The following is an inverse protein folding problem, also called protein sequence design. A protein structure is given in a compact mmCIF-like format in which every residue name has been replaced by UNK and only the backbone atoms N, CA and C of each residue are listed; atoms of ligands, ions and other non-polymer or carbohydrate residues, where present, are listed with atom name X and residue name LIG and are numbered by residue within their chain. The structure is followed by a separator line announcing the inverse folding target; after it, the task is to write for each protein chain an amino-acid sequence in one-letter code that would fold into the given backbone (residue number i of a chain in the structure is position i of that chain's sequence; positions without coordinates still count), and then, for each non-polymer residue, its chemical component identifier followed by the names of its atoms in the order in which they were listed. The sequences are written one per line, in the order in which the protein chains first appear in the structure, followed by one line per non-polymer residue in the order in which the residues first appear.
data_IF_886820581047
#
_entry.id   IF_886820581047
#
_cell.length_a   1.000
_cell.length_b   1.000
_cell.length_c   1.000
_cell.angle_alpha   90.00
_cell.angle_beta   90.00
_cell.angle_gamma   90.00
#
_symmetry.space_group_name_H-M   'P 1'
#
loop_
_entity.id
_entity.type
_entity.pdbx_description
1 polymer ?
#
# COMPACT_ATOMS: atom_id res chain seq x y z
N UNK A 1 30.54 -38.57 -5.51
CA UNK A 1 29.36 -38.75 -5.25
C UNK A 1 29.59 -37.29 -4.33
N UNK A 2 28.52 -36.70 -5.11
CA UNK A 2 28.05 -35.08 -3.87
C UNK A 2 26.59 -34.59 -4.93
N UNK A 3 25.59 -34.91 -4.27
CA UNK A 3 24.57 -34.72 -3.93
C UNK A 3 24.41 -32.93 -3.97
N UNK A 4 24.21 -32.08 -4.78
CA UNK A 4 23.90 -30.47 -4.61
C UNK A 4 22.83 -29.89 -3.87
N UNK A 5 22.79 -29.56 -2.45
CA UNK A 5 20.96 -29.53 -2.32
C UNK A 5 20.40 -28.53 -3.00
N UNK A 6 19.54 -28.56 -3.76
CA UNK A 6 18.92 -27.71 -4.34
C UNK A 6 17.46 -27.51 -3.24
N UNK A 7 17.59 -26.25 -2.41
CA UNK A 7 17.15 -25.97 -1.03
C UNK A 7 16.50 -24.74 -1.55
N UNK A 8 16.37 -23.83 -2.72
CA UNK A 8 15.56 -23.03 -2.94
C UNK A 8 14.46 -22.52 -3.68
N UNK A 9 14.19 -23.38 -5.00
CA UNK A 9 13.65 -23.59 -6.14
C UNK A 9 12.31 -23.88 -6.14
N UNK A 10 10.70 -23.53 -6.01
CA UNK A 10 9.59 -23.79 -6.67
C UNK A 10 9.61 -23.23 -7.62
N UNK A 11 8.97 -23.88 -8.85
CA UNK A 11 8.80 -23.82 -9.84
C UNK A 11 9.97 -23.12 -10.99
N UNK A 12 11.35 -23.27 -10.58
CA UNK A 12 12.12 -22.90 -11.07
C UNK A 12 12.29 -21.37 -11.84
N UNK A 13 11.58 -20.12 -10.38
CA UNK A 13 11.72 -19.25 -10.64
C UNK A 13 11.99 -18.77 -8.87
N UNK A 14 13.15 -17.91 -9.06
CA UNK A 14 13.84 -17.13 -7.97
C UNK A 14 12.22 -16.32 -7.46
N UNK A 15 11.79 -16.82 -6.39
CA UNK A 15 10.72 -16.38 -5.33
C UNK A 15 11.50 -15.37 -4.58
N UNK A 16 11.06 -13.57 -4.39
CA UNK A 16 11.23 -12.89 -3.97
C UNK A 16 10.87 -12.77 -2.56
N UNK A 17 11.54 -13.07 -1.51
CA UNK A 17 11.07 -13.68 -0.42
C UNK A 17 10.37 -12.50 0.40
N UNK A 18 8.97 -13.00 1.06
CA UNK A 18 7.98 -12.30 1.08
C UNK A 18 8.37 -11.21 2.62
N UNK A 19 8.79 -10.20 2.81
CA UNK A 19 8.76 -9.36 4.04
C UNK A 19 7.24 -9.48 4.71
N UNK A 20 6.62 -10.15 4.31
CA UNK A 20 5.42 -10.07 5.43
C UNK A 20 5.50 -11.02 6.45
N UNK A 21 4.95 -10.59 7.44
CA UNK A 21 4.89 -11.42 8.23
C UNK A 21 3.84 -12.90 8.13
N UNK A 22 5.12 -14.12 7.60
CA UNK A 22 3.96 -15.24 7.14
C UNK A 22 2.89 -16.16 7.68
N UNK A 23 2.82 -15.53 9.62
CA UNK A 23 2.10 -15.94 10.61
C UNK A 23 0.55 -15.18 10.51
N UNK A 24 0.67 -14.09 9.80
CA UNK A 24 -0.26 -13.12 9.94
C UNK A 24 -1.75 -12.84 8.94
N UNK A 25 -2.49 -13.41 9.70
CA UNK A 25 -3.29 -12.26 8.46
C UNK A 25 -4.23 -11.14 8.37
N UNK A 26 -3.52 -10.61 7.04
CA UNK A 26 -3.80 -9.43 6.46
C UNK A 26 -5.40 -9.22 6.24
N UNK A 27 -6.53 -9.63 6.93
CA UNK A 27 -7.25 -9.39 6.99
C UNK A 27 -8.15 -9.51 8.31
N UNK A 28 -7.33 -9.17 9.01
CA UNK A 28 -7.52 -8.97 10.48
C UNK A 28 -7.77 -7.47 11.20
N UNK A 29 -8.45 -7.45 11.79
CA UNK A 29 -8.65 -6.13 12.32
C UNK A 29 -7.28 -5.81 13.29
N UNK A 30 -6.49 -4.64 12.77
CA UNK A 30 -5.13 -4.18 13.49
C UNK A 30 -5.14 -2.76 12.56
N UNK A 31 -3.84 -2.00 13.26
CA UNK A 31 -3.36 -0.94 12.52
C UNK A 31 -2.15 -1.63 11.42
N UNK A 32 -1.57 -1.06 10.59
CA UNK A 32 -1.16 -1.40 9.57
C UNK A 32 0.00 -0.17 8.95
N UNK A 33 1.53 0.21 8.83
CA UNK A 33 2.22 0.55 8.26
C UNK A 33 2.44 0.38 7.40
N UNK A 34 2.43 1.36 5.85
CA UNK A 34 2.93 0.65 4.83
C UNK A 34 3.69 1.83 4.41
N UNK A 35 4.45 1.32 3.56
CA UNK A 35 5.24 2.14 2.30
C UNK A 35 5.30 1.37 1.01
N UNK A 36 5.29 2.61 0.27
CA UNK A 36 4.71 2.78 -1.39
C UNK A 36 5.58 3.47 -2.11
N UNK A 37 6.20 2.46 -2.84
CA UNK A 37 7.55 3.77 -3.90
C UNK A 37 7.45 3.61 -5.12
N UNK A 38 7.33 4.73 -5.99
CA UNK A 38 7.29 5.15 -7.18
C UNK A 38 8.36 4.17 -8.08
N UNK A 39 8.62 3.68 -9.18
CA UNK A 39 9.43 2.95 -10.09
C UNK A 39 10.66 3.88 -9.66
N UNK A 40 11.89 3.03 -9.85
CA UNK A 40 13.04 3.80 -10.03
C UNK A 40 13.52 4.63 -9.08
N UNK A 41 12.04 5.25 -8.00
CA UNK A 41 12.56 5.86 -7.25
C UNK A 41 11.97 7.82 -7.90
N UNK A 42 11.72 7.69 -8.80
CA UNK A 42 11.37 9.17 -9.73
C UNK A 42 10.90 10.12 -8.71
N UNK A 43 10.82 11.09 -8.93
CA UNK A 43 10.51 12.34 -8.08
C UNK A 43 8.88 12.51 -8.73
N UNK A 44 8.19 11.82 -8.92
CA UNK A 44 7.16 12.03 -9.56
C UNK A 44 5.46 12.84 -8.98
N UNK A 45 5.75 12.33 -7.58
CA UNK A 45 4.85 13.12 -6.63
C UNK A 45 5.23 14.74 -6.13
N UNK A 46 6.68 14.73 -6.61
CA UNK A 46 6.64 16.51 -6.37
C UNK A 46 7.95 16.87 -5.75
N UNK A 47 8.56 17.66 -4.95
CA UNK A 47 9.69 18.23 -4.54
C UNK A 47 9.60 18.62 -3.06
N UNK A 48 10.57 18.26 -1.97
CA UNK A 48 10.44 19.10 -0.60
C UNK A 48 11.49 20.17 -1.35
N UNK A 49 10.87 21.59 -0.97
CA UNK A 49 11.62 22.66 -0.07
C UNK A 49 11.32 23.44 0.88
N UNK A 50 12.23 24.00 1.21
CA UNK A 50 12.42 24.35 2.70
C UNK A 50 11.72 23.40 3.77
N UNK A 51 12.10 22.27 3.88
CA UNK A 51 11.64 20.94 4.38
C UNK A 51 9.99 20.72 4.75
N UNK A 52 9.35 21.06 3.32
CA UNK A 52 7.94 21.10 2.89
C UNK A 52 7.86 20.31 1.81
N UNK A 53 6.88 19.56 1.59
CA UNK A 53 6.58 18.90 0.64
C UNK A 53 5.62 19.72 -0.56
N UNK A 54 6.13 20.13 -1.97
CA UNK A 54 5.13 20.46 -2.78
C UNK A 54 4.78 19.70 -3.79
N UNK A 55 3.84 19.67 -3.48
CA UNK A 55 3.12 18.59 -4.20
C UNK A 55 2.91 18.40 -6.09
N UNK A 56 3.02 17.25 -7.00
CA UNK A 56 2.47 17.41 -8.62
C UNK A 56 1.20 17.35 -8.45
N UNK A 57 0.62 17.84 -9.76
CA UNK A 57 -0.29 17.24 -9.50
C UNK A 57 -0.60 15.35 -9.03
N UNK A 58 0.05 14.93 -9.57
CA UNK A 58 -0.13 13.56 -9.58
C UNK A 58 0.01 13.14 -7.96
N UNK A 59 0.91 14.03 -7.23
CA UNK A 59 1.07 13.95 -5.71
C UNK A 59 -0.06 13.99 -5.38
N UNK A 60 -0.81 15.63 -5.52
CA UNK A 60 -2.52 16.05 -4.82
C UNK A 60 -3.26 15.03 -5.37
N UNK A 61 -3.24 14.23 -6.42
CA UNK A 61 -4.34 12.82 -6.48
C UNK A 61 -3.53 11.85 -5.97
N UNK A 62 -2.55 11.25 -5.51
CA UNK A 62 -2.21 10.67 -4.50
C UNK A 62 -2.55 10.45 -3.29
N UNK A 63 -2.83 11.96 -2.36
CA UNK A 63 -3.63 12.53 -1.39
C UNK A 63 -4.69 12.11 -1.55
N UNK A 64 -5.84 12.83 -2.38
CA UNK A 64 -6.95 12.20 -2.90
C UNK A 64 -7.49 11.27 -2.63
N UNK A 65 -6.84 10.54 -3.47
CA UNK A 65 -7.04 8.77 -3.84
C UNK A 65 -6.45 7.81 -2.13
N UNK A 66 -5.82 8.90 -1.31
CA UNK A 66 -5.60 8.11 -0.21
C UNK A 66 -7.07 8.68 0.74
N UNK A 67 -7.13 9.52 0.79
CA UNK A 67 -8.65 9.74 1.12
C UNK A 67 -9.91 9.50 1.13
N UNK A 68 -10.02 9.08 0.08
CA UNK A 68 -10.96 8.04 -0.67
C UNK A 68 -11.12 7.42 -0.53
N UNK A 69 -10.18 6.31 0.34
CA UNK A 69 -10.03 4.89 0.98
C UNK A 69 -11.31 4.74 1.82
N UNK A 70 -11.73 5.17 2.52
CA UNK A 70 -12.87 4.72 3.86
C UNK A 70 -14.13 4.71 2.82
N UNK A 71 -14.04 5.87 1.51
CA UNK A 71 -15.57 5.46 0.53
C UNK A 71 -15.63 4.54 0.02
N UNK A 72 -14.32 3.73 -0.30
CA UNK A 72 -14.57 2.45 -1.15
C UNK A 72 -14.56 1.41 0.20
N UNK A 73 -13.84 1.29 0.96
CA UNK A 73 -13.58 0.00 2.09
C UNK A 73 -13.89 0.78 3.17
N UNK A 74 -15.03 1.19 3.70
CA UNK A 74 -15.91 1.50 4.96
C UNK A 74 -15.61 0.72 6.55
N UNK A 75 -15.07 -0.19 6.60
CA UNK A 75 -14.68 -0.89 7.80
C UNK A 75 -13.05 -0.65 7.70
N UNK A 76 -12.12 0.62 6.74
CA UNK A 76 -11.28 1.03 6.76
C UNK A 76 -11.01 2.88 7.82
N UNK A 77 -10.24 2.74 8.61
CA UNK A 77 -9.77 4.42 9.48
C UNK A 77 -8.56 4.73 8.88
N UNK A 78 -8.46 6.27 8.46
CA UNK A 78 -7.10 6.11 7.98
C UNK A 78 -6.17 7.40 9.31
N UNK A 79 -4.94 6.49 9.04
CA UNK A 79 -3.94 7.40 10.04
C UNK A 79 -3.11 8.46 9.41
N UNK A 80 -2.08 8.78 10.48
CA UNK A 80 -1.25 9.54 9.87
C UNK A 80 -0.77 9.01 8.28
N UNK A 81 -0.17 10.01 7.39
CA UNK A 81 -0.23 10.02 5.94
C UNK A 81 0.83 10.86 5.60
N UNK A 82 1.81 10.41 4.54
CA UNK A 82 2.81 11.78 3.74
C UNK A 82 2.99 11.42 2.36
N UNK A 83 2.83 12.23 1.84
CA UNK A 83 3.62 11.63 0.32
C UNK A 83 4.95 12.53 0.39
N UNK A 84 5.42 11.66 -0.51
CA UNK A 84 7.10 12.44 -0.53
C UNK A 84 7.21 12.29 -1.72
N UNK A 85 8.48 12.93 -2.43
CA UNK A 85 8.51 13.03 -3.72
C UNK A 85 8.26 11.49 -4.38
N UNK A 86 9.37 10.51 -4.28
CA UNK A 86 9.13 9.12 -4.69
C UNK A 86 8.32 7.91 -3.78
N UNK A 87 7.72 8.61 -2.86
CA UNK A 87 7.15 7.04 -2.35
C UNK A 87 6.17 8.06 -1.49
N UNK A 88 4.81 6.92 -1.06
CA UNK A 88 4.00 7.64 0.36
C UNK A 88 4.41 6.83 1.38
N UNK A 89 3.96 7.01 2.56
CA UNK A 89 3.88 6.49 4.44
C UNK A 89 2.62 6.51 4.71
N UNK A 90 2.18 5.64 5.44
CA UNK A 90 0.62 5.71 5.59
C UNK A 90 0.45 4.67 6.91
N UNK A 91 -0.95 5.41 7.66
CA UNK A 91 -0.99 4.10 8.44
C UNK A 91 -2.75 3.89 8.07
N UNK A 92 -2.74 2.15 7.55
CA UNK A 92 -4.24 1.76 7.72
C UNK A 92 -5.01 0.98 8.66
N UNK A 93 -6.17 1.28 9.19
CA UNK A 93 -6.76 0.47 10.23
C UNK A 93 -7.98 -0.41 9.70
N UNK A 94 -7.68 -1.65 9.64
CA UNK A 94 -8.66 -2.92 9.44
C UNK A 94 -9.86 -2.07 10.60
N UNK A 95 -11.25 -2.13 10.34
CA UNK A 95 -11.54 -2.42 11.67
C UNK A 95 -13.01 -3.20 10.82
N UNK A 96 -12.99 -4.39 11.04
CA UNK A 96 -14.36 -4.95 10.61
C UNK A 96 -15.37 -5.21 11.93
N UNK A 97 -16.97 -5.11 11.65
CA UNK A 97 -17.69 -5.14 12.82
C UNK A 97 -17.73 -6.99 13.02
N UNK A 98 -17.66 -7.22 14.42
CA UNK A 98 -17.54 -8.66 14.85
C UNK A 98 -19.04 -9.38 13.94
N UNK A 99 -18.91 -10.33 13.29
CA UNK A 99 -19.97 -10.55 12.85
C UNK A 99 -20.18 -11.05 11.31
N UNK A 100 -18.97 -10.00 10.71
CA UNK A 100 -19.24 -10.08 8.93
C UNK A 100 -18.70 -11.36 8.22
N UNK A 101 -19.74 -12.18 8.37
CA UNK A 101 -19.42 -13.23 7.93
C UNK A 101 -19.48 -12.93 5.97
N UNK A 102 -18.84 -12.16 5.48
CA UNK A 102 -18.62 -12.66 4.28
C UNK A 102 -20.18 -12.78 3.02
N UNK A 103 -20.62 -11.31 2.93
CA UNK A 103 -21.74 -11.34 2.08
C UNK A 103 -21.68 -9.85 1.89
N UNK A 104 -20.83 -9.30 1.04
CA UNK A 104 -21.21 -7.80 0.83
C UNK A 104 -21.14 -7.93 -0.78
N UNK A 105 -21.78 -7.71 -1.69
CA UNK A 105 -22.02 -7.38 -3.17
C UNK A 105 -21.18 -6.43 -3.20
N UNK A 106 -20.38 -6.72 -4.76
CA UNK A 106 -19.67 -5.81 -5.85
C UNK A 106 -20.71 -5.10 -6.06
N UNK A 107 -19.97 -3.73 -5.78
CA UNK A 107 -20.62 -2.58 -6.80
C UNK A 107 -19.79 -2.25 -7.39
N UNK A 108 -20.47 -3.01 -9.09
CA UNK A 108 -20.61 -2.55 -10.28
C UNK A 108 -18.93 -2.08 -10.70
N UNK A 109 -17.71 -3.32 -10.73
CA UNK A 109 -16.69 -3.20 -11.86
C UNK A 109 -17.13 -4.31 -13.36
N UNK A 110 -17.71 -5.38 -13.09
CA UNK A 110 -17.90 -6.62 -13.71
C UNK A 110 -19.21 -7.36 -13.51
N UNK A 111 -19.88 -7.11 -14.38
CA UNK A 111 -21.25 -7.73 -14.71
C UNK A 111 -21.05 -9.02 -15.69
N UNK A 112 -21.36 -10.08 -14.57
CA UNK A 112 -21.77 -11.58 -14.89
C UNK A 112 -20.76 -12.46 -16.03
N UNK A 113 -19.61 -13.35 -15.68
CA UNK A 113 -18.96 -14.29 -16.21
C UNK A 113 -19.73 -15.40 -15.17
N UNK A 114 -20.27 -16.47 -15.68
CA UNK A 114 -20.18 -17.64 -14.76
C UNK A 114 -19.09 -18.45 -14.94
N UNK A 115 -18.45 -17.82 -13.73
CA UNK A 115 -16.91 -18.48 -13.52
C UNK A 115 -17.27 -19.40 -12.21
N UNK A 116 -16.09 -20.50 -12.26
CA UNK A 116 -16.26 -21.37 -11.04
C UNK A 116 -15.81 -20.34 -9.98
N UNK A 117 -16.77 -20.32 -8.99
CA UNK A 117 -16.72 -20.41 -7.80
C UNK A 117 -15.11 -20.43 -7.35
N UNK A 118 -14.23 -18.85 -7.32
CA UNK A 118 -12.89 -19.11 -6.86
C UNK A 118 -13.04 -19.86 -5.22
N UNK A 119 -12.08 -20.89 -5.37
CA UNK A 119 -11.92 -21.76 -4.14
C UNK A 119 -11.20 -20.94 -2.85
N UNK A 120 -10.98 -19.88 -2.87
CA UNK A 120 -10.40 -18.87 -2.38
C UNK A 120 -11.45 -17.73 -1.85
N UNK A 121 -11.70 -17.56 -0.61
CA UNK A 121 -12.83 -16.73 -0.20
C UNK A 121 -12.82 -15.35 -0.95
N UNK A 122 -13.44 -14.24 -0.60
CA UNK A 122 -14.00 -12.84 -0.98
C UNK A 122 -12.53 -12.19 -1.12
N UNK A 123 -11.57 -12.36 -2.29
CA UNK A 123 -10.17 -11.36 -1.84
C UNK A 123 -10.18 -10.47 -1.48
N UNK A 124 -11.43 -9.21 -1.46
CA UNK A 124 -11.68 -7.89 -1.38
C UNK A 124 -11.48 -7.26 -0.08
N UNK A 125 -11.28 -7.87 1.07
CA UNK A 125 -11.56 -7.17 2.52
C UNK A 125 -10.11 -7.34 3.43
N UNK A 126 -9.14 -6.94 2.53
CA UNK A 126 -7.45 -7.00 2.62
C UNK A 126 -6.83 -6.10 2.46
N UNK A 127 -5.32 -5.59 3.55
CA UNK A 127 -4.48 -4.62 3.04
C UNK A 127 -4.51 -5.01 2.03
N UNK A 128 -3.92 -5.93 0.99
CA UNK A 128 -3.83 -6.01 -0.54
C UNK A 128 -4.64 -5.53 -1.08
N UNK A 129 -5.42 -5.83 -0.87
CA UNK A 129 -6.78 -5.16 -2.11
C UNK A 129 -7.31 -3.67 -1.95
N UNK A 130 -6.96 -3.12 -0.44
CA UNK A 130 -6.81 -1.83 -0.14
C UNK A 130 -6.14 -0.62 -0.76
N UNK A 131 -4.84 -1.58 -1.14
CA UNK A 131 -3.44 -0.80 -1.67
C UNK A 131 -3.42 -1.20 -3.08
N UNK A 132 -4.45 -2.42 -3.37
CA UNK A 132 -4.73 -2.12 -4.67
C UNK A 132 -5.55 -1.14 -5.22
N UNK A 133 -6.52 -0.83 -4.31
CA UNK A 133 -7.68 0.20 -4.93
C UNK A 133 -6.99 1.56 -5.09
N UNK A 134 -5.91 1.83 -4.09
CA UNK A 134 -5.48 2.73 -4.09
C UNK A 134 -4.50 3.41 -5.03
N UNK A 135 -3.30 2.56 -5.36
CA UNK A 135 -2.92 2.16 -6.70
C UNK A 135 -3.36 2.06 -7.85
N UNK A 136 -4.38 2.05 -8.43
CA UNK A 136 -5.00 2.14 -9.05
C UNK A 136 -5.89 3.62 -9.80
N UNK A 137 -6.54 4.09 -8.26
CA UNK A 137 -7.04 5.41 -8.38
C UNK A 137 -5.77 6.09 -9.03
N UNK A 138 -4.48 6.46 -8.46
CA UNK A 138 -3.48 7.10 -8.83
C UNK A 138 -3.12 6.85 -10.04
N UNK A 139 -2.92 5.55 -10.58
CA UNK A 139 -2.46 5.00 -11.82
C UNK A 139 -3.21 5.88 -12.88
N UNK A 140 -4.62 5.96 -12.59
CA UNK A 140 -5.85 6.01 -13.23
C UNK A 140 -5.65 7.96 -13.71
N UNK A 141 -5.32 8.88 -12.43
CA UNK A 141 -5.22 9.76 -12.44
C UNK A 141 -4.39 10.10 -13.47
N UNK A 142 -2.82 9.61 -13.70
CA UNK A 142 -1.49 9.36 -14.10
C UNK A 142 -2.07 9.66 -15.76
N UNK A 143 -2.37 8.25 -16.21
CA UNK A 143 -3.10 7.78 -17.54
C UNK A 143 -4.09 8.79 -18.04
N UNK A 144 -5.18 8.95 -17.51
CA UNK A 144 -5.87 10.53 -17.83
C UNK A 144 -5.07 11.89 -18.45
N UNK A 145 -3.87 11.82 -17.67
CA UNK A 145 -3.36 13.31 -17.53
C UNK A 145 -1.98 13.03 -18.44
N UNK A 146 -1.86 12.17 -18.73
CA UNK A 146 -0.38 11.91 -20.04
C UNK A 146 0.68 12.07 -19.02
N UNK A 147 0.44 11.52 -17.53
CA UNK A 147 1.46 11.89 -16.85
C UNK A 147 2.52 10.43 -17.09
N UNK A 148 4.17 9.93 -17.56
CA UNK A 148 4.50 8.89 -17.53
C UNK A 148 4.63 8.08 -16.03
N UNK A 149 4.12 7.54 -15.67
CA UNK A 149 4.34 7.07 -14.49
C UNK A 149 4.19 5.35 -14.01
N UNK A 150 4.89 5.23 -12.92
CA UNK A 150 4.72 3.38 -12.42
C UNK A 150 5.00 3.26 -10.79
N UNK A 151 4.18 2.72 -10.59
CA UNK A 151 4.60 1.82 -8.96
C UNK A 151 5.97 0.65 -8.98
N UNK A 152 6.92 1.09 -8.28
CA UNK A 152 7.69 -0.17 -7.46
C UNK A 152 6.70 -1.37 -7.59
N UNK A 153 7.15 -2.46 -8.04
CA UNK A 153 6.26 -3.65 -7.53
C UNK A 153 6.54 -4.04 -6.35
N UNK A 154 5.28 -4.40 -5.55
CA UNK A 154 4.72 -4.82 -4.57
C UNK A 154 4.81 -2.95 -3.30
N UNK A 155 5.20 -3.59 -1.97
CA UNK A 155 4.68 -2.16 -1.14
C UNK A 155 5.27 -3.11 0.29
N UNK A 156 5.91 -2.32 1.14
CA UNK A 156 6.13 -2.35 2.47
C UNK A 156 4.99 -2.66 3.05
N UNK A 157 4.88 -3.33 4.42
CA UNK A 157 3.86 -3.25 4.92
C UNK A 157 4.57 -4.00 6.53
N UNK A 158 4.09 -3.21 7.77
CA UNK A 158 4.27 -3.80 8.75
C UNK A 158 2.88 -3.80 9.97
N UNK A 159 2.02 -4.62 10.88
CA UNK A 159 1.15 -4.74 11.46
C UNK A 159 2.19 -3.88 13.08
N UNK A 160 1.51 -2.94 13.17
CA UNK A 160 1.51 -2.20 14.32
C UNK A 160 1.30 -3.10 15.61
N UNK A 161 1.53 -2.95 16.72
CA UNK A 161 1.85 -3.90 17.79
C UNK A 161 1.10 -3.24 18.96
N UNK A 162 1.30 -1.97 19.13
CA UNK A 162 1.00 -1.09 19.97
C UNK A 162 1.14 0.09 20.36
N UNK A 163 0.81 0.89 21.11
CA UNK A 163 0.37 2.28 21.33
C UNK A 163 1.72 3.39 20.98
N UNK A 164 2.98 2.75 21.70
CA UNK A 164 3.88 3.35 21.64
C UNK A 164 4.85 2.62 20.21
N UNK A 165 4.66 2.16 19.32
CA UNK A 165 4.62 1.87 18.09
C UNK A 165 3.74 2.92 17.19
N UNK A 166 3.10 2.78 17.25
CA UNK A 166 1.86 4.08 16.61
C UNK A 166 2.30 4.91 16.62
N UNK A 167 2.65 5.57 17.93
CA UNK A 167 3.08 7.31 18.13
C UNK A 167 4.55 7.43 17.42
N UNK A 168 4.96 6.07 17.36
CA UNK A 168 6.67 6.82 17.10
C UNK A 168 6.83 6.67 15.10
N UNK A 169 5.65 5.64 14.76
CA UNK A 169 5.18 5.91 13.45
C UNK A 169 4.38 7.20 12.99
N UNK A 170 4.07 7.53 13.90
CA UNK A 170 3.24 8.67 13.59
C UNK A 170 4.44 9.64 13.40
N UNK A 171 4.75 9.80 14.49
CA UNK A 171 6.20 11.11 14.78
C UNK A 171 6.91 11.08 13.55
N UNK A 172 7.59 9.86 13.05
CA UNK A 172 8.56 9.36 11.73
C UNK A 172 7.50 9.99 10.36
N UNK A 173 6.46 9.68 10.16
CA UNK A 173 5.77 9.96 9.15
C UNK A 173 4.90 11.57 8.98
N UNK A 174 5.45 11.97 10.21
CA UNK A 174 4.89 13.78 10.22
C UNK A 174 6.42 14.43 10.19
N UNK A 175 7.66 13.59 10.59
CA UNK A 175 8.86 14.80 10.10
C UNK A 175 9.20 14.48 8.88
N UNK A 176 9.05 13.34 8.69
CA UNK A 176 9.42 12.78 7.06
C UNK A 176 9.37 14.09 6.21
N UNK A 177 9.44 14.90 5.58
CA UNK A 177 9.32 15.45 5.12
C UNK A 177 10.82 17.00 5.42
N UNK A 178 10.68 16.93 6.54
CA UNK A 178 11.71 17.90 6.97
C UNK A 178 12.84 16.97 6.91
N UNK A 179 12.86 15.75 6.87
CA UNK A 179 14.48 14.74 7.35
C UNK A 179 14.48 14.24 6.21
N UNK A 180 13.96 14.78 5.00
CA UNK A 180 14.25 13.96 3.60
C UNK A 180 15.32 13.59 3.16
N UNK A 181 16.37 14.47 3.39
CA UNK A 181 17.88 14.03 3.36
C UNK A 181 18.66 12.89 4.43
N UNK A 182 17.89 12.43 5.40
CA UNK A 182 17.90 11.19 5.66
C UNK A 182 17.20 10.19 5.24
N UNK A 183 16.49 10.52 4.86
CA UNK A 183 15.35 9.46 4.77
C UNK A 183 16.08 8.10 3.61
N UNK A 184 15.62 6.63 4.36
CA UNK A 184 16.12 5.33 3.50
C UNK A 184 16.01 5.49 2.29
N UNK A 185 14.42 6.27 1.53
CA UNK A 185 14.11 6.29 0.40
C UNK A 185 14.60 7.38 -0.41
N UNK A 186 15.59 8.04 0.16
CA UNK A 186 15.92 9.05 -0.90
C UNK A 186 16.88 8.65 -1.76
N UNK A 187 16.98 9.78 -3.01
CA UNK A 187 18.13 10.02 -4.12
C UNK A 187 18.66 10.99 -4.06
N UNK A 188 19.73 10.71 -4.34
CA UNK A 188 20.10 12.77 -4.50
C UNK A 188 20.20 12.46 -6.01
#
# INVERSE_FOLDING_TARGET
MGAENNAGKFKNKYRTASARWAAWDYSSNAAYFITICVANRAHDFGKIMDGKMNLSALGQSAQDCWDEIPVHFPFVELGEFVVMPNHVHGVVVINKPDGATTSVETQDIASLRDQPRNRFGPQSQNLASIIRGYKIGVTKFARRNHIPFEWQARYHDRVIRNAEELYRIQQYILSNPQNWEEDDFYIA
#
